data_IF_410745461813
#
_entry.id   IF_410745461813
#
_cell.length_a   1.000
_cell.length_b   1.000
_cell.length_c   1.000
_cell.angle_alpha   90.00
_cell.angle_beta   90.00
_cell.angle_gamma   90.00
#
_symmetry.space_group_name_H-M   'P 1'
#
loop_
_entity.id
_entity.type
_entity.pdbx_description
1 polymer ?
#
# COMPACT_ATOMS: atom_id res chain seq x y z
N UNK A 1 48.10 44.30 -7.78
CA UNK A 1 47.00 44.27 -6.96
C UNK A 1 45.77 43.34 -7.92
N UNK A 2 45.55 42.38 -7.12
CA UNK A 2 44.13 42.64 -6.45
C UNK A 2 43.21 41.97 -8.07
N UNK A 3 42.33 40.88 -8.01
CA UNK A 3 41.19 40.47 -7.31
C UNK A 3 40.04 41.45 -7.16
N UNK A 4 38.75 41.36 -7.96
CA UNK A 4 38.03 40.59 -7.83
C UNK A 4 36.36 40.55 -8.13
N UNK A 5 36.13 39.57 -8.54
CA UNK A 5 34.22 39.50 -8.85
C UNK A 5 33.38 40.26 -10.22
N UNK A 6 32.95 39.83 -11.37
CA UNK A 6 31.86 39.69 -11.14
C UNK A 6 31.72 38.29 -11.87
N UNK A 7 30.85 37.57 -10.87
CA UNK A 7 30.01 36.50 -11.13
C UNK A 7 28.84 36.38 -11.80
N UNK A 8 28.79 36.04 -12.52
CA UNK A 8 27.44 36.09 -13.41
C UNK A 8 27.30 35.03 -14.31
N UNK A 9 27.37 33.33 -14.95
CA UNK A 9 26.63 33.10 -13.97
C UNK A 9 25.10 33.25 -14.22
N UNK A 10 24.57 34.01 -14.88
CA UNK A 10 24.09 34.00 -16.47
C UNK A 10 24.72 32.37 -16.73
N UNK A 11 24.02 31.31 -16.49
CA UNK A 11 23.22 31.02 -16.27
C UNK A 11 22.11 30.87 -17.44
N UNK A 12 23.08 30.22 -18.33
CA UNK A 12 22.82 29.29 -19.41
C UNK A 12 21.97 27.96 -18.77
N UNK A 13 21.98 27.86 -17.37
CA UNK A 13 21.39 26.80 -16.21
C UNK A 13 19.64 27.54 -16.48
N UNK A 14 19.18 28.56 -16.65
CA UNK A 14 18.03 28.88 -15.91
C UNK A 14 16.30 28.82 -16.95
N UNK A 15 16.62 28.75 -18.27
CA UNK A 15 15.58 29.51 -18.99
C UNK A 15 15.68 28.20 -20.17
N UNK A 16 16.47 27.01 -20.40
CA UNK A 16 16.23 25.98 -20.80
C UNK A 16 15.38 24.57 -20.29
N UNK A 17 13.67 24.94 -20.15
CA UNK A 17 12.85 24.22 -19.84
C UNK A 17 12.58 24.34 -18.12
N UNK A 18 11.60 25.05 -17.71
CA UNK A 18 9.90 25.16 -18.61
C UNK A 18 9.14 23.75 -18.79
N UNK A 19 9.91 22.79 -18.20
CA UNK A 19 9.22 21.29 -18.33
C UNK A 19 9.44 20.97 -16.77
N UNK A 20 8.88 21.09 -15.93
CA UNK A 20 8.79 20.35 -14.54
C UNK A 20 7.95 20.41 -14.12
N UNK A 21 6.44 20.60 -14.76
CA UNK A 21 5.29 20.38 -14.95
C UNK A 21 4.72 19.02 -15.88
N UNK A 22 5.38 17.93 -15.53
CA UNK A 22 4.51 16.80 -16.78
C UNK A 22 4.54 15.80 -15.01
N UNK A 23 3.40 15.33 -14.73
CA UNK A 23 3.01 14.50 -15.78
C UNK A 23 3.56 13.42 -16.27
N UNK A 24 3.31 12.34 -15.00
CA UNK A 24 3.76 10.99 -15.26
C UNK A 24 4.11 10.94 -16.95
N UNK A 25 4.90 10.46 -17.33
CA UNK A 25 5.45 10.52 -18.68
C UNK A 25 4.82 8.69 -18.83
N UNK A 26 3.92 8.59 -20.28
CA UNK A 26 3.59 6.95 -20.30
C UNK A 26 4.82 6.75 -21.41
N UNK A 27 5.49 6.04 -20.68
CA UNK A 27 7.10 5.06 -21.08
C UNK A 27 8.32 5.43 -20.14
N UNK A 28 8.40 5.95 -19.34
CA UNK A 28 9.51 5.68 -18.44
C UNK A 28 10.30 4.27 -18.30
N UNK A 29 11.45 3.46 -18.86
CA UNK A 29 11.43 2.66 -18.53
C UNK A 29 12.63 1.69 -17.58
N UNK A 30 12.06 2.36 -16.28
CA UNK A 30 12.39 1.68 -14.96
C UNK A 30 11.32 1.71 -13.75
N UNK A 31 10.85 0.70 -13.29
CA UNK A 31 10.25 -0.39 -12.05
C UNK A 31 11.41 0.79 -11.21
N UNK A 32 11.47 2.28 -11.25
CA UNK A 32 11.18 2.63 -9.50
C UNK A 32 10.71 2.17 -7.97
N UNK A 33 11.53 1.32 -7.96
CA UNK A 33 11.30 0.43 -6.68
C UNK A 33 12.12 1.53 -5.39
N UNK A 34 11.63 2.27 -4.55
CA UNK A 34 12.57 2.72 -3.41
C UNK A 34 12.79 1.74 -2.17
N UNK A 35 13.58 1.75 -1.20
CA UNK A 35 13.39 0.94 -0.41
C UNK A 35 13.34 2.64 0.30
N UNK A 36 12.27 2.70 1.30
CA UNK A 36 12.40 3.97 2.17
C UNK A 36 12.44 3.51 3.46
N UNK A 37 13.14 4.27 4.43
CA UNK A 37 13.58 4.52 6.01
C UNK A 37 12.52 5.61 6.52
N UNK A 38 11.29 4.98 7.58
CA UNK A 38 10.59 5.55 7.98
C UNK A 38 10.60 5.66 10.21
N UNK A 39 10.76 6.59 10.40
CA UNK A 39 11.24 6.74 11.91
C UNK A 39 9.97 7.48 12.55
N UNK A 40 9.33 7.30 13.14
CA UNK A 40 7.78 7.84 14.24
C UNK A 40 6.80 6.53 14.32
N UNK A 41 7.07 5.75 13.50
CA UNK A 41 6.01 4.46 13.01
C UNK A 41 6.49 3.33 14.03
N UNK A 42 5.53 2.00 14.61
CA UNK A 42 5.96 0.75 14.63
C UNK A 42 6.30 0.00 13.37
N UNK A 43 4.82 0.57 12.89
CA UNK A 43 4.51 -0.50 11.43
C UNK A 43 4.24 0.33 10.41
N UNK A 44 4.58 -0.33 9.08
CA UNK A 44 4.68 0.31 7.86
C UNK A 44 3.85 -1.08 7.01
N UNK A 45 2.64 -1.13 6.46
CA UNK A 45 2.04 -1.67 5.17
C UNK A 45 2.09 -1.01 4.23
N UNK A 46 2.66 -1.37 2.79
CA UNK A 46 2.14 -0.97 1.24
C UNK A 46 1.15 -1.87 0.92
N UNK A 47 -0.47 -0.93 1.26
CA UNK A 47 -1.79 -1.74 0.70
C UNK A 47 -1.64 -2.25 -0.97
N UNK A 48 -0.73 -1.35 -1.45
CA UNK A 48 -1.20 -1.21 -3.21
C UNK A 48 -0.25 -2.87 -3.35
N UNK A 49 0.87 -3.35 -2.78
CA UNK A 49 1.16 -4.43 -2.69
C UNK A 49 1.22 -5.45 -2.07
N UNK A 50 2.10 -6.25 -2.16
CA UNK A 50 2.29 -7.10 -0.43
C UNK A 50 3.77 -6.72 -0.25
N UNK A 51 3.87 -6.81 1.02
CA UNK A 51 4.65 -6.82 1.75
C UNK A 51 4.26 -7.83 3.45
N UNK A 52 4.89 -8.55 3.59
CA UNK A 52 4.92 -9.30 4.95
C UNK A 52 5.33 -8.17 5.46
N UNK A 53 4.40 -8.04 6.32
CA UNK A 53 4.93 -6.88 6.99
C UNK A 53 6.31 -6.25 7.46
N UNK A 54 7.26 -4.97 6.80
CA UNK A 54 7.70 -4.13 7.15
C UNK A 54 7.86 -3.42 8.64
N UNK A 55 8.12 -4.48 9.78
CA UNK A 55 7.56 -3.49 11.05
C UNK A 55 7.96 -4.57 12.11
N UNK A 56 8.36 -3.87 13.09
CA UNK A 56 8.84 -4.73 14.48
C UNK A 56 7.35 -4.11 15.59
N UNK A 57 7.19 -5.14 15.87
CA UNK A 57 6.07 -4.59 16.94
C UNK A 57 6.85 -4.27 18.74
N UNK A 58 8.34 -4.82 18.65
CA UNK A 58 8.85 -4.60 19.73
C UNK A 58 9.53 -3.44 19.81
N UNK A 59 8.75 -2.50 20.87
CA UNK A 59 9.60 -1.89 22.02
C UNK A 59 11.21 -0.90 21.19
N UNK A 60 11.01 0.26 20.28
CA UNK A 60 11.51 1.32 20.64
C UNK A 60 10.64 2.47 20.41
N UNK A 61 10.36 3.59 20.98
CA UNK A 61 9.43 5.32 20.09
C UNK A 61 10.80 5.33 18.60
N UNK A 62 11.84 4.85 18.51
CA UNK A 62 12.87 5.43 18.01
C UNK A 62 13.55 4.67 16.59
N UNK A 63 12.74 3.51 16.43
CA UNK A 63 12.85 2.39 15.59
C UNK A 63 12.89 2.76 14.22
N UNK A 64 13.85 2.53 13.28
CA UNK A 64 13.79 2.94 11.59
C UNK A 64 13.10 1.52 10.86
N UNK A 65 12.05 1.50 10.38
CA UNK A 65 11.21 0.73 9.49
C UNK A 65 11.60 1.16 8.32
N UNK A 66 11.20 0.25 7.60
CA UNK A 66 12.50 -0.53 6.01
C UNK A 66 11.19 -0.95 5.65
N UNK A 67 10.89 0.02 3.97
CA UNK A 67 10.01 -1.17 3.10
C UNK A 67 10.33 -0.46 2.07
N UNK A 68 9.92 -1.85 0.72
CA UNK A 68 9.90 -1.26 -0.13
C UNK A 68 8.79 -0.95 -0.96
N UNK A 69 8.61 0.16 -1.59
CA UNK A 69 7.77 1.25 -2.09
C UNK A 69 7.94 1.58 -4.06
N UNK A 70 6.95 1.93 -4.23
CA UNK A 70 6.74 2.61 -5.87
C UNK A 70 5.84 3.81 -5.86
N UNK A 71 6.29 4.92 -6.57
CA UNK A 71 5.44 6.07 -6.57
C UNK A 71 3.87 5.89 -6.85
N UNK A 72 3.13 6.34 -6.28
CA UNK A 72 1.77 6.49 -6.18
C UNK A 72 0.94 5.07 -5.25
N UNK A 73 2.26 4.23 -4.29
CA UNK A 73 1.61 3.30 -3.81
C UNK A 73 1.00 4.09 -2.22
N UNK A 74 -0.17 2.98 -2.24
CA UNK A 74 -0.71 3.44 -0.58
C UNK A 74 0.03 2.78 0.32
N UNK A 75 0.50 3.68 1.18
CA UNK A 75 0.81 2.96 3.07
C UNK A 75 -0.08 3.09 3.57
N UNK A 76 0.25 2.30 4.82
CA UNK A 76 -0.65 2.51 5.80
C UNK A 76 0.14 2.76 6.92
N UNK A 77 0.38 3.23 8.31
CA UNK A 77 1.36 3.53 8.95
C UNK A 77 0.47 3.37 10.34
N UNK A 78 0.61 2.58 11.22
CA UNK A 78 0.29 2.45 12.77
C UNK A 78 0.65 3.20 13.78
N UNK A 79 0.43 3.46 14.59
CA UNK A 79 0.77 4.77 15.49
C UNK A 79 1.38 3.81 17.06
N UNK A 80 1.61 4.41 17.92
CA UNK A 80 1.42 3.39 19.38
C UNK A 80 0.21 4.10 20.32
N UNK A 81 -0.47 3.05 19.38
CA UNK A 81 -2.48 3.35 19.73
C UNK A 81 -3.27 2.93 18.49
N UNK A 82 -4.20 3.21 18.52
CA UNK A 82 -5.50 3.10 17.69
C UNK A 82 -5.38 4.18 15.95
N UNK A 83 -4.47 5.08 16.32
CA UNK A 83 -3.64 5.85 15.58
C UNK A 83 -3.26 5.50 14.49
N UNK A 84 -3.94 6.20 13.09
CA UNK A 84 -3.16 5.47 11.76
C UNK A 84 -3.75 6.67 10.73
N UNK A 85 -2.64 6.52 9.63
CA UNK A 85 -2.09 7.19 8.36
C UNK A 85 -2.16 6.36 7.33
N UNK A 86 -3.19 6.81 6.69
CA UNK A 86 -2.96 6.22 5.06
C UNK A 86 -2.03 7.10 4.08
N UNK A 87 -1.33 7.21 3.66
CA UNK A 87 -0.61 7.97 2.99
C UNK A 87 0.00 7.48 1.29
N UNK A 88 -0.02 7.97 0.34
CA UNK A 88 0.29 8.05 -1.28
C UNK A 88 1.71 8.42 -1.40
N UNK A 89 2.40 7.10 -1.43
CA UNK A 89 4.14 7.57 -1.62
C UNK A 89 4.12 8.31 -2.75
N UNK A 90 4.73 9.49 -2.46
CA UNK A 90 5.61 10.70 -3.48
C UNK A 90 7.31 10.34 -3.08
N UNK A 91 7.81 10.10 -4.43
CA UNK A 91 9.24 9.98 -4.55
C UNK A 91 9.94 11.59 -3.77
N UNK A 92 9.04 12.87 -4.15
CA UNK A 92 9.32 14.00 -3.81
C UNK A 92 9.61 14.12 -2.45
N UNK A 93 9.15 13.40 -1.56
CA UNK A 93 9.49 13.36 -0.16
C UNK A 93 10.56 13.04 0.46
N UNK A 94 11.01 11.92 -0.56
CA UNK A 94 12.06 11.48 -0.70
C UNK A 94 12.17 10.21 0.45
N UNK A 95 13.61 8.97 0.36
CA UNK A 95 13.54 7.67 0.79
C UNK A 95 13.55 8.04 2.35
N UNK A 96 13.77 9.09 3.25
CA UNK A 96 13.75 9.27 4.58
C UNK A 96 12.51 10.09 5.12
N UNK A 97 11.48 8.96 5.78
CA UNK A 97 10.16 9.71 6.05
C UNK A 97 10.22 10.01 7.67
N UNK A 98 10.16 11.07 8.31
CA UNK A 98 10.05 11.03 9.84
C UNK A 98 8.79 11.38 9.89
N UNK A 99 7.80 10.41 10.61
CA UNK A 99 6.35 10.51 10.79
C UNK A 99 6.73 11.15 12.31
N UNK A 100 5.40 11.69 12.75
CA UNK A 100 4.90 12.59 13.86
C UNK A 100 3.68 12.59 14.01
N UNK A 101 2.59 11.80 14.86
CA UNK A 101 1.26 12.37 15.78
C UNK A 101 1.33 13.48 17.05
N UNK A 102 0.34 13.99 17.09
CA UNK A 102 -0.05 14.92 17.94
C UNK A 102 -1.14 14.89 18.26
N UNK A 103 -1.21 14.55 19.48
CA UNK A 103 -2.81 13.98 19.94
C UNK A 103 -3.72 15.44 20.29
N UNK A 104 -2.95 16.71 20.37
CA UNK A 104 -3.60 17.78 20.58
C UNK A 104 -4.72 18.45 19.74
N UNK A 105 -4.55 17.83 18.37
CA UNK A 105 -5.63 18.27 17.30
C UNK A 105 -5.16 16.58 16.25
N UNK A 106 -5.57 15.50 17.13
CA UNK A 106 -5.38 14.42 16.08
C UNK A 106 -4.71 14.34 14.66
N UNK A 107 -3.72 15.48 14.58
CA UNK A 107 -2.83 15.73 13.29
C UNK A 107 -1.56 14.73 13.40
N UNK A 108 -0.76 14.52 11.80
CA UNK A 108 -0.13 13.74 11.66
C UNK A 108 1.15 14.20 10.71
N UNK A 109 2.57 14.43 11.05
CA UNK A 109 3.21 15.32 10.62
C UNK A 109 4.36 14.51 9.76
N UNK A 110 4.80 14.43 8.38
CA UNK A 110 5.52 14.08 7.63
C UNK A 110 6.58 15.09 7.61
N UNK A 111 7.84 14.89 7.70
CA UNK A 111 9.29 15.61 7.79
C UNK A 111 9.06 16.72 7.93
N UNK A 112 8.35 17.03 9.23
CA UNK A 112 7.48 17.94 10.20
C UNK A 112 6.53 19.36 9.37
N UNK A 113 6.31 18.82 8.01
CA UNK A 113 5.44 19.55 7.46
C UNK A 113 3.91 18.65 8.23
N UNK A 114 2.75 19.03 8.36
CA UNK A 114 1.60 19.06 8.76
C UNK A 114 1.04 18.33 6.81
N UNK A 115 0.74 17.14 7.30
CA UNK A 115 0.05 16.10 6.13
C UNK A 115 -1.10 15.71 6.13
N UNK A 116 -2.05 15.35 7.62
CA UNK A 116 -3.48 14.67 7.61
C UNK A 116 -3.84 15.48 9.34
N UNK A 117 -5.10 15.21 8.83
CA UNK A 117 -5.66 15.20 10.10
C UNK A 117 -6.85 14.47 10.22
N UNK A 118 -7.15 14.28 11.47
CA UNK A 118 -8.40 13.17 11.90
C UNK A 118 -9.25 14.11 13.15
N UNK A 119 -10.66 13.94 12.32
CA UNK A 119 -11.75 14.86 12.50
C UNK A 119 -12.76 13.98 12.72
N UNK A 120 -13.47 13.95 14.18
CA UNK A 120 -14.78 13.32 14.18
C UNK A 120 -15.48 14.19 15.50
N UNK A 121 -16.74 14.04 15.30
CA UNK A 121 -17.75 14.97 16.17
C UNK A 121 -17.22 15.29 17.31
N UNK A 122 -16.72 16.33 17.57
CA UNK A 122 -16.92 17.39 18.86
C UNK A 122 -14.73 17.10 18.57
N UNK A 123 -14.16 16.81 17.73
CA UNK A 123 -12.94 16.49 18.04
C UNK A 123 -12.00 18.37 18.05
N UNK A 124 -11.17 18.56 18.94
CA UNK A 124 -10.78 20.03 18.57
C UNK A 124 -9.69 20.24 17.94
N UNK A 125 -10.20 19.16 16.36
CA UNK A 125 -9.09 20.01 15.66
C UNK A 125 -10.17 20.37 14.41
N UNK A 126 -11.08 20.50 14.56
CA UNK A 126 -12.03 21.37 14.11
C UNK A 126 -12.09 23.24 14.33
N UNK A 127 -11.69 23.28 15.73
CA UNK A 127 -10.91 24.44 16.43
C UNK A 127 -10.21 25.05 16.01
N UNK A 128 -9.26 24.26 15.69
CA UNK A 128 -7.46 24.02 15.28
C UNK A 128 -7.75 24.64 13.45
N UNK A 129 -8.60 23.53 13.00
CA UNK A 129 -8.40 24.43 11.65
C UNK A 129 -9.44 25.45 10.59
N UNK A 130 -10.49 26.07 11.65
CA UNK A 130 -11.19 27.09 11.68
C UNK A 130 -10.37 28.01 11.25
N UNK A 131 -9.11 28.23 12.98
CA UNK A 131 -8.10 29.10 12.87
C UNK A 131 -6.90 28.57 12.32
N UNK A 132 -6.58 28.38 11.48
CA UNK A 132 -5.51 27.82 10.25
C UNK A 132 -5.35 28.83 9.37
N UNK A 133 -3.85 28.87 9.26
CA UNK A 133 -3.36 30.17 8.42
C UNK A 133 -3.76 29.24 6.31
N UNK A 134 -4.36 29.47 5.61
CA UNK A 134 -4.57 28.90 4.40
C UNK A 134 -3.25 28.49 3.66
N UNK A 135 -1.86 28.91 4.09
CA UNK A 135 -0.84 27.96 3.48
C UNK A 135 -0.65 26.86 4.41
N UNK A 136 -1.12 26.69 5.62
CA UNK A 136 -0.90 25.49 6.25
C UNK A 136 -2.02 24.35 5.52
N UNK A 137 -3.12 24.74 5.50
CA UNK A 137 -4.30 24.22 4.94
C UNK A 137 -4.04 24.01 3.38
N UNK A 138 -3.36 24.45 2.65
CA UNK A 138 -2.71 23.67 0.62
C UNK A 138 -1.89 22.45 1.65
N UNK A 139 -1.38 23.28 2.49
CA UNK A 139 -0.16 21.47 2.94
C UNK A 139 -0.98 20.17 3.51
N UNK A 140 -2.10 20.09 3.75
CA UNK A 140 -2.72 19.07 3.98
C UNK A 140 -3.42 18.22 2.69
N UNK A 141 -2.41 16.93 3.06
CA UNK A 141 -2.66 16.07 1.76
C UNK A 141 -3.83 14.50 2.34
N UNK A 142 -4.17 14.62 3.22
CA UNK A 142 -5.17 13.72 3.69
C UNK A 142 -6.22 14.12 4.63
N UNK A 143 -7.37 13.42 4.71
CA UNK A 143 -8.04 14.02 5.83
C UNK A 143 -8.12 12.09 6.05
N UNK A 144 -9.03 12.13 7.71
CA UNK A 144 -9.58 10.84 8.15
C UNK A 144 -10.89 11.55 8.93
N UNK A 145 -12.24 10.96 8.51
CA UNK A 145 -13.36 11.75 9.24
C UNK A 145 -13.92 10.64 9.46
N UNK A 146 -14.23 10.32 10.68
CA UNK A 146 -14.87 9.67 11.62
C UNK A 146 -16.57 10.25 11.59
N UNK A 147 -17.47 9.96 10.75
CA UNK A 147 -18.76 10.13 10.83
C UNK A 147 -19.80 9.63 12.18
N UNK A 148 -20.94 10.36 12.12
CA UNK A 148 -21.42 11.49 11.89
C UNK A 148 -20.58 12.40 12.39
N UNK A 149 -20.92 13.72 11.53
CA UNK A 149 -20.74 15.01 11.93
C UNK A 149 -21.72 15.84 11.99
N UNK A 150 -21.59 16.94 13.00
CA UNK A 150 -22.81 17.82 13.13
C UNK A 150 -22.81 18.86 12.23
N UNK A 151 -23.53 19.54 11.94
CA UNK A 151 -23.99 20.88 11.15
C UNK A 151 -22.85 22.25 11.38
N UNK A 152 -23.06 22.45 12.54
CA UNK A 152 -21.37 23.11 12.37
C UNK A 152 -20.06 22.74 11.99
N UNK A 153 -19.68 21.52 12.11
CA UNK A 153 -18.64 20.68 11.71
C UNK A 153 -18.47 20.37 10.15
N UNK A 154 -19.74 19.91 9.23
CA UNK A 154 -20.30 20.08 7.87
C UNK A 154 -19.90 21.50 7.17
N UNK A 155 -20.06 22.57 8.16
CA UNK A 155 -20.23 23.51 7.92
C UNK A 155 -18.38 24.01 7.51
N UNK A 156 -17.73 23.75 8.80
CA UNK A 156 -16.64 23.65 8.94
C UNK A 156 -15.65 23.02 7.59
N UNK A 157 -16.08 22.08 7.44
CA UNK A 157 -15.53 21.30 6.41
C UNK A 157 -15.87 22.31 4.89
N UNK A 158 -16.48 22.20 4.69
CA UNK A 158 -17.21 23.17 3.40
C UNK A 158 -16.24 24.19 3.45
N UNK A 159 -15.98 25.14 4.31
CA UNK A 159 -15.39 26.69 4.23
C UNK A 159 -13.98 25.82 4.00
N UNK A 160 -13.27 24.66 4.71
CA UNK A 160 -11.73 24.44 4.21
C UNK A 160 -12.09 23.88 2.98
N UNK A 161 -12.43 22.76 2.29
CA UNK A 161 -12.58 22.20 0.98
C UNK A 161 -11.85 22.92 0.21
N UNK A 162 -12.76 24.46 -0.07
CA UNK A 162 -12.24 25.58 -1.00
C UNK A 162 -10.41 25.19 -0.95
N UNK A 163 -9.75 25.37 0.10
CA UNK A 163 -8.37 25.70 0.05
C UNK A 163 -7.97 23.82 0.15
N UNK A 164 -8.11 22.95 0.30
CA UNK A 164 -7.72 21.90 0.38
C UNK A 164 -7.55 20.81 -0.78
N UNK A 165 -6.44 21.21 -1.59
CA UNK A 165 -6.70 20.32 -3.05
C UNK A 165 -6.50 19.07 -2.93
N UNK A 166 -7.54 18.33 -3.48
CA UNK A 166 -7.94 17.28 -4.09
C UNK A 166 -7.30 16.30 -3.04
N UNK A 167 -7.65 16.00 -1.81
CA UNK A 167 -7.10 15.63 -0.47
C UNK A 167 -6.95 14.28 -0.55
N UNK A 168 -6.14 13.26 -0.03
CA UNK A 168 -6.69 11.96 0.21
C UNK A 168 -8.12 11.81 1.67
N UNK A 169 -9.16 10.89 0.90
CA UNK A 169 -10.03 10.82 1.88
C UNK A 169 -10.26 9.41 2.40
N UNK A 170 -10.05 8.88 3.71
CA UNK A 170 -10.33 8.17 4.71
C UNK A 170 -12.03 8.41 5.56
N UNK A 171 -12.71 7.50 5.23
CA UNK A 171 -13.76 7.65 5.99
C UNK A 171 -14.83 6.76 6.54
N UNK A 172 -15.03 7.23 7.42
CA UNK A 172 -15.56 5.82 8.59
C UNK A 172 -17.07 6.17 8.62
N UNK A 173 -18.03 5.36 8.77
CA UNK A 173 -19.56 5.20 8.83
C UNK A 173 -19.68 5.88 7.22
N UNK A 174 -21.47 5.76 7.62
CA UNK A 174 -22.76 6.08 6.40
C UNK A 174 -23.10 7.20 6.49
N UNK A 175 -23.20 7.30 7.42
CA UNK A 175 -24.35 8.78 8.04
C UNK A 175 -23.33 10.11 7.02
N UNK A 176 -24.25 10.93 6.68
CA UNK A 176 -24.07 12.22 5.55
C UNK A 176 -22.58 11.83 4.99
N UNK A 177 -22.44 10.28 4.29
CA UNK A 177 -21.20 10.19 3.72
C UNK A 177 -21.36 10.91 2.16
N UNK A 178 -22.79 10.88 1.40
CA UNK A 178 -22.44 11.29 0.10
C UNK A 178 -22.21 13.38 0.23
N UNK A 179 -22.46 13.83 1.33
CA UNK A 179 -22.64 15.40 1.88
C UNK A 179 -20.95 15.53 2.41
N UNK A 180 -20.35 14.48 3.02
CA UNK A 180 -18.83 14.78 2.77
C UNK A 180 -18.27 14.79 1.48
N UNK A 181 -18.75 13.92 0.92
CA UNK A 181 -18.21 13.62 -0.54
C UNK A 181 -19.07 14.90 -1.77
N UNK A 182 -20.03 15.42 -1.40
CA UNK A 182 -20.04 16.58 -1.91
C UNK A 182 -19.43 17.85 -1.76
N UNK A 183 -18.70 17.95 -0.97
CA UNK A 183 -17.81 18.84 -0.26
C UNK A 183 -16.40 18.23 -0.69
N UNK A 184 -15.77 17.32 -0.45
CA UNK A 184 -14.41 16.66 -0.60
C UNK A 184 -14.40 16.09 -2.08
N UNK A 185 -13.49 16.78 -3.25
CA UNK A 185 -13.08 15.92 -3.99
C UNK A 185 -11.84 15.37 -3.35
N UNK A 186 -12.07 14.13 -3.37
CA UNK A 186 -10.32 13.29 -3.47
C UNK A 186 -9.88 12.48 -4.26
N UNK A 187 -8.29 12.83 -4.22
CA UNK A 187 -7.16 12.43 -5.18
C UNK A 187 -7.81 10.91 -5.35
N UNK A 188 -7.43 9.89 -3.87
CA UNK A 188 -7.85 9.00 -3.60
C UNK A 188 -8.53 8.77 -2.07
N UNK A 189 -9.44 7.51 -1.98
CA UNK A 189 -10.67 7.01 -1.42
C UNK A 189 -10.32 5.68 -0.99
N UNK A 190 -10.65 6.56 0.57
CA UNK A 190 -10.88 4.56 1.75
C UNK A 190 -12.38 5.10 2.12
N UNK A 191 -13.75 4.41 1.90
CA UNK A 191 -14.65 4.12 2.29
C UNK A 191 -15.55 3.09 2.50
N UNK A 192 -15.28 2.56 3.50
CA UNK A 192 -16.22 0.91 3.65
C UNK A 192 -16.97 1.03 3.25
N UNK A 193 -17.86 1.81 4.08
CA UNK A 193 -19.29 2.04 4.00
C UNK A 193 -20.15 2.71 2.99
N UNK A 194 -19.80 2.68 1.70
CA UNK A 194 -19.91 3.63 0.62
C UNK A 194 -20.82 2.44 -0.68
N UNK A 195 -22.07 2.58 -0.80
CA UNK A 195 -22.92 1.89 -1.42
C UNK A 195 -22.87 2.54 -2.80
N UNK A 196 -21.94 1.91 -3.77
CA UNK A 196 -21.99 2.27 -5.00
C UNK A 196 -23.04 2.39 -5.99
N UNK A 197 -23.65 1.18 -5.65
CA UNK A 197 -25.50 1.14 -6.73
C UNK A 197 -25.97 2.15 -6.00
N UNK A 198 -26.15 3.21 -4.92
CA UNK A 198 -26.84 4.01 -5.00
C UNK A 198 -26.65 5.82 -4.58
N UNK A 199 -24.88 5.58 -4.86
CA UNK A 199 -24.69 6.88 -5.04
C UNK A 199 -24.81 7.82 -6.27
N UNK A 200 -25.21 8.84 -5.68
CA UNK A 200 -25.99 9.85 -6.38
C UNK A 200 -24.93 10.61 -7.94
N UNK A 201 -25.91 10.69 -9.16
CA UNK A 201 -24.99 11.23 -9.83
C UNK A 201 -24.14 12.19 -9.91
N UNK A 202 -24.26 13.34 -8.61
CA UNK A 202 -23.53 14.44 -8.51
C UNK A 202 -22.41 13.63 -8.14
N UNK A 203 -22.12 13.23 -6.95
CA UNK A 203 -21.11 12.45 -6.61
C UNK A 203 -20.26 11.91 -7.44
N UNK A 204 -20.58 11.06 -8.63
CA UNK A 204 -20.18 10.25 -9.70
C UNK A 204 -19.45 11.22 -10.52
N UNK A 205 -19.83 12.13 -10.77
CA UNK A 205 -19.30 13.60 -11.28
C UNK A 205 -18.09 14.41 -10.76
N UNK A 206 -18.35 14.18 -9.05
CA UNK A 206 -17.23 14.56 -7.93
C UNK A 206 -16.17 13.81 -8.03
N UNK A 207 -16.30 12.39 -8.27
CA UNK A 207 -15.37 11.43 -7.90
C UNK A 207 -14.46 11.57 -9.22
N UNK A 208 -14.88 11.89 -10.66
CA UNK A 208 -14.24 11.71 -11.76
C UNK A 208 -12.50 11.44 -11.31
N UNK A 209 -12.13 12.45 -10.32
CA UNK A 209 -10.57 12.77 -10.78
C UNK A 209 -9.78 11.68 -10.01
N UNK A 210 -10.77 11.00 -9.53
CA UNK A 210 -10.02 9.99 -8.60
C UNK A 210 -9.10 8.78 -8.55
N UNK A 211 -7.87 8.69 -8.35
CA UNK A 211 -7.08 8.10 -8.76
C UNK A 211 -6.72 6.61 -8.25
N UNK A 212 -7.28 6.34 -7.07
CA UNK A 212 -7.04 5.29 -6.08
C UNK A 212 -8.89 5.61 -5.58
N UNK A 213 -8.57 3.97 -5.54
CA UNK A 213 -10.06 3.77 -5.28
C UNK A 213 -9.85 2.41 -4.03
N UNK A 214 -10.28 2.32 -2.31
CA UNK A 214 -9.80 1.29 -1.40
C UNK A 214 -11.55 0.88 -1.50
N UNK A 215 -11.68 -0.52 -1.75
CA UNK A 215 -13.13 -1.28 -1.47
C UNK A 215 -13.03 -1.71 -0.78
N UNK A 216 -14.19 -2.32 -0.04
CA UNK A 216 -13.95 -3.19 1.15
C UNK A 216 -15.39 -4.19 0.20
N UNK A 217 -15.01 -5.47 0.55
CA UNK A 217 -16.37 -6.42 -0.09
C UNK A 217 -17.35 -6.39 0.40
N UNK A 218 -17.83 -5.23 1.76
CA UNK A 218 -19.03 -5.09 2.50
C UNK A 218 -20.25 -5.17 1.05
N UNK A 219 -19.98 -4.47 0.33
CA UNK A 219 -21.11 -3.88 -0.77
C UNK A 219 -20.76 -4.43 -2.07
N UNK A 220 -21.76 -4.81 -2.74
CA UNK A 220 -21.35 -5.25 -4.33
C UNK A 220 -20.63 -4.11 -4.47
N UNK A 221 -19.58 -4.10 -5.64
CA UNK A 221 -18.91 -2.97 -6.05
C UNK A 221 -19.87 -2.96 -7.77
N UNK A 222 -20.15 -1.60 -7.83
CA UNK A 222 -21.46 -1.48 -9.02
C UNK A 222 -20.04 -0.86 -10.14
N UNK A 223 -20.11 -2.14 -10.93
CA UNK A 223 -19.14 -2.36 -12.25
C UNK A 223 -19.57 -0.33 -13.14
N UNK A 224 -20.43 0.07 -13.30
CA UNK A 224 -20.70 0.90 -14.02
C UNK A 224 -20.10 2.11 -13.35
N UNK A 225 -20.12 2.10 -12.09
CA UNK A 225 -19.54 3.44 -11.19
C UNK A 225 -17.94 3.15 -11.61
N UNK A 226 -17.07 2.41 -11.55
CA UNK A 226 -15.84 2.07 -11.70
C UNK A 226 -15.51 2.75 -13.52
N UNK A 227 -16.52 1.83 -14.17
CA UNK A 227 -16.43 2.38 -15.88
C UNK A 227 -15.82 4.00 -16.33
N UNK A 228 -17.24 4.66 -15.14
CA UNK A 228 -17.33 5.97 -15.04
C UNK A 228 -15.61 6.95 -14.17
N UNK A 229 -15.34 6.33 -13.96
CA UNK A 229 -13.65 6.81 -13.28
C UNK A 229 -12.63 6.64 -14.44
N UNK A 230 -12.58 8.27 -14.94
CA UNK A 230 -11.53 7.91 -16.19
C UNK A 230 -9.67 8.22 -15.23
N UNK A 231 -10.02 8.41 -14.20
CA UNK A 231 -8.21 9.12 -13.43
C UNK A 231 -8.22 7.37 -12.61
N UNK A 232 -8.85 6.59 -12.46
CA UNK A 232 -8.57 5.80 -11.75
C UNK A 232 -7.28 4.60 -11.96
N UNK A 233 -6.08 4.97 -11.66
CA UNK A 233 -5.42 3.86 -11.94
C UNK A 233 -5.03 2.97 -10.50
N UNK A 234 -5.32 3.13 -9.90
CA UNK A 234 -5.10 1.92 -8.29
C UNK A 234 -6.41 1.41 -8.16
N UNK A 235 -7.08 0.18 -7.92
CA UNK A 235 -7.85 -0.65 -7.08
C UNK A 235 -7.42 -1.32 -5.97
N UNK A 236 -7.59 -1.20 -4.96
CA UNK A 236 -7.12 -1.92 -3.74
C UNK A 236 -8.74 -2.60 -3.41
N UNK A 237 -8.96 -3.97 -3.27
CA UNK A 237 -10.18 -4.94 -2.83
C UNK A 237 -10.21 -5.51 -1.83
N UNK A 238 -10.44 -5.53 -0.97
CA UNK A 238 -10.73 -6.41 0.15
C UNK A 238 -11.76 -7.20 0.43
N UNK A 239 -11.84 -8.44 0.42
CA UNK A 239 -12.79 -9.39 0.32
C UNK A 239 -13.84 -9.60 -0.44
N UNK A 240 -13.51 -9.99 -1.55
CA UNK A 240 -13.54 -9.64 -2.23
C UNK A 240 -14.49 -11.13 -2.69
N UNK A 241 -16.09 -11.29 -3.30
CA UNK A 241 -16.49 -12.64 -3.15
C UNK A 241 -16.38 -12.92 -5.35
N UNK A 242 -16.00 -14.35 -5.51
CA UNK A 242 -15.95 -14.40 -7.09
C UNK A 242 -17.13 -14.21 -7.48
N UNK A 243 -18.49 -13.80 -7.02
CA UNK A 243 -19.33 -13.43 -7.88
C UNK A 243 -19.66 -12.27 -8.79
N UNK A 244 -18.77 -11.32 -8.10
CA UNK A 244 -18.88 -10.08 -8.21
C UNK A 244 -17.39 -9.72 -9.61
N UNK A 245 -16.78 -10.71 -9.18
CA UNK A 245 -15.75 -10.35 -10.51
C UNK A 245 -15.95 -10.85 -11.59
N UNK A 246 -16.89 -11.71 -11.89
CA UNK A 246 -17.58 -11.91 -13.61
C UNK A 246 -18.41 -10.91 -13.47
N UNK A 247 -18.85 -10.27 -13.06
CA UNK A 247 -19.50 -8.85 -13.78
C UNK A 247 -18.19 -8.12 -14.50
N UNK A 248 -17.20 -8.18 -14.04
CA UNK A 248 -16.19 -6.77 -14.09
C UNK A 248 -15.58 -7.13 -15.68
N UNK A 249 -15.56 -6.06 -16.30
CA UNK A 249 -15.16 -6.27 -17.60
C UNK A 249 -13.69 -5.22 -16.92
N UNK A 250 -12.62 -5.64 -17.26
CA UNK A 250 -11.18 -4.74 -17.17
C UNK A 250 -10.76 -4.17 -17.91
N UNK A 251 -11.54 -4.68 -19.31
CA UNK A 251 -11.27 -3.81 -20.51
C UNK A 251 -11.28 -2.50 -20.70
N UNK A 252 -12.39 -2.42 -19.82
CA UNK A 252 -13.41 -0.98 -19.34
C UNK A 252 -12.64 0.08 -18.72
N UNK A 253 -11.66 -0.75 -17.82
CA UNK A 253 -10.72 -0.09 -16.70
C UNK A 253 -9.67 0.80 -17.42
N UNK A 254 -9.37 1.77 -18.23
CA UNK A 254 -8.76 1.69 -19.48
C UNK A 254 -7.40 2.57 -18.56
N UNK A 255 -7.63 3.19 -17.77
CA UNK A 255 -6.03 3.67 -16.93
C UNK A 255 -5.58 2.88 -15.88
N UNK A 256 -6.51 1.74 -15.07
CA UNK A 256 -6.07 0.86 -14.27
C UNK A 256 -4.61 0.14 -14.64
N UNK A 257 -3.76 0.50 -13.62
CA UNK A 257 -2.61 0.17 -13.88
C UNK A 257 -2.08 -0.74 -12.66
N UNK A 258 -2.85 -0.71 -11.31
CA UNK A 258 -2.29 -1.51 -9.90
C UNK A 258 -3.49 -2.09 -9.82
N UNK A 259 -3.81 -3.05 -9.42
CA UNK A 259 -4.68 -4.10 -8.68
C UNK A 259 -4.49 -4.90 -7.66
N UNK A 260 -4.88 -4.78 -6.43
CA UNK A 260 -4.53 -5.39 -4.97
C UNK A 260 -5.85 -5.99 -5.05
N UNK A 261 -5.96 -7.19 -4.36
CA UNK A 261 -6.91 -8.30 -4.02
C UNK A 261 -6.29 -8.77 -2.92
N UNK A 262 -6.99 -8.25 -1.71
CA UNK A 262 -6.63 -8.79 -0.28
C UNK A 262 -8.20 -9.85 0.40
N UNK A 263 -7.43 -10.60 1.14
CA UNK A 263 -8.75 -11.49 1.99
C UNK A 263 -10.02 -12.12 1.42
N UNK A 264 -9.44 -12.28 -0.07
CA UNK A 264 -10.67 -12.45 -1.08
C UNK A 264 -10.74 -13.67 -1.97
N UNK A 265 -12.16 -14.27 -1.79
CA UNK A 265 -12.47 -15.43 -1.92
C UNK A 265 -12.74 -15.69 -3.81
N UNK A 266 -11.81 -15.39 -4.39
CA UNK A 266 -11.42 -15.70 -6.37
C UNK A 266 -11.10 -17.27 -6.60
N UNK A 267 -11.21 -17.90 -7.51
CA UNK A 267 -11.07 -18.81 -7.83
C UNK A 267 -10.65 -18.62 -9.56
N UNK A 268 -11.22 -17.37 -9.91
CA UNK A 268 -10.78 -17.12 -11.84
C UNK A 268 -10.44 -16.04 -11.36
N UNK A 269 -8.77 -15.94 -12.58
CA UNK A 269 -8.38 -14.49 -12.81
C UNK A 269 -8.70 -14.42 -14.62
N UNK A 270 -9.51 -14.95 -14.94
CA UNK A 270 -9.91 -14.97 -16.68
C UNK A 270 -10.15 -13.49 -16.59
N UNK A 271 -11.54 -12.60 -15.89
CA UNK A 271 -12.00 -11.29 -16.15
C UNK A 271 -10.57 -10.49 -15.93
N UNK A 272 -9.43 -10.42 -15.26
CA UNK A 272 -8.42 -9.28 -15.10
C UNK A 272 -7.52 -9.83 -16.67
N UNK A 273 -7.66 -11.16 -16.94
CA UNK A 273 -6.64 -11.28 -18.40
C UNK A 273 -7.14 -11.02 -19.82
N UNK A 274 -8.36 -9.94 -19.60
CA UNK A 274 -9.03 -8.89 -20.96
C UNK A 274 -7.71 -8.14 -20.60
N UNK A 275 -7.63 -7.34 -19.11
CA UNK A 275 -6.68 -5.69 -19.38
C UNK A 275 -5.43 -5.89 -20.18
N UNK A 276 -5.10 -4.70 -20.93
CA UNK A 276 -3.99 -4.27 -21.26
C UNK A 276 -2.88 -3.45 -20.54
N UNK A 277 -3.53 -2.92 -19.82
CA UNK A 277 -2.77 -2.14 -19.43
C UNK A 277 -2.70 -2.47 -17.20
N UNK A 278 -2.97 -3.49 -16.84
CA UNK A 278 -2.05 -3.86 -15.84
C UNK A 278 -1.02 -4.08 -15.68
N UNK A 279 -0.11 -3.77 -14.97
CA UNK A 279 1.35 -3.49 -14.38
C UNK A 279 1.76 -4.14 -13.48
N UNK A 280 0.66 -3.88 -12.14
CA UNK A 280 1.00 -4.71 -11.04
C UNK A 280 -0.24 -5.10 -10.34
N UNK A 281 -0.28 -6.73 -10.70
CA UNK A 281 -1.49 -7.41 -10.03
C UNK A 281 -1.03 -8.32 -7.93
N UNK A 282 -1.26 -7.28 -7.28
CA UNK A 282 -1.01 -7.98 -5.89
C UNK A 282 -2.13 -9.21 -5.01
N UNK A 283 -2.34 -10.36 -5.22
CA UNK A 283 -3.02 -11.01 -4.56
C UNK A 283 -2.43 -11.46 -3.13
N UNK A 284 -2.94 -11.20 -2.10
CA UNK A 284 -3.21 -11.22 -0.83
C UNK A 284 -4.02 -12.16 -0.15
N UNK A 285 -3.75 -13.24 0.59
CA UNK A 285 -4.55 -14.34 1.02
C UNK A 285 -5.75 -14.60 0.46
N UNK A 286 -5.59 -14.79 -1.01
CA UNK A 286 -6.48 -15.33 -1.71
C UNK A 286 -6.24 -16.68 -1.47
N UNK A 287 -6.69 -17.31 -0.28
CA UNK A 287 -6.71 -18.87 -0.27
C UNK A 287 -7.05 -20.00 -1.32
N UNK A 288 -8.35 -19.50 -1.75
CA UNK A 288 -8.15 -20.52 -2.55
C UNK A 288 -8.81 -20.34 -4.36
N UNK A 289 -7.52 -19.76 -4.41
CA UNK A 289 -6.82 -19.21 -5.83
C UNK A 289 -6.18 -20.45 -5.74
N UNK A 290 -5.88 -21.53 -7.18
CA UNK A 290 -4.64 -22.36 -7.01
C UNK A 290 -4.79 -22.15 -8.63
N UNK A 291 -5.04 -22.09 -9.08
CA UNK A 291 -4.43 -21.35 -10.88
C UNK A 291 -4.36 -20.18 -11.45
N UNK A 292 -2.74 -19.70 -11.93
CA UNK A 292 -3.32 -17.98 -12.78
C UNK A 292 -2.75 -18.05 -13.92
N UNK A 293 -2.91 -19.84 -14.72
CA UNK A 293 -2.87 -19.55 -16.04
C UNK A 293 -3.29 -18.22 -17.01
N UNK A 294 -4.75 -17.69 -16.50
CA UNK A 294 -5.49 -16.52 -17.64
C UNK A 294 -4.31 -15.84 -17.48
N UNK A 295 -3.80 -14.95 -16.48
CA UNK A 295 -2.72 -14.07 -16.41
C UNK A 295 -1.59 -14.09 -16.85
N UNK A 296 -1.17 -15.34 -17.40
CA UNK A 296 -0.28 -15.87 -18.17
C UNK A 296 0.34 -15.11 -19.37
N UNK A 297 -0.28 -14.62 -19.80
CA UNK A 297 -0.04 -13.75 -21.11
C UNK A 297 -0.22 -12.30 -21.10
N UNK A 298 -0.59 -11.58 -19.88
CA UNK A 298 -0.39 -10.58 -19.72
C UNK A 298 1.06 -9.50 -19.88
N UNK A 299 1.14 -9.40 -21.50
CA UNK A 299 2.16 -8.51 -21.58
C UNK A 299 2.67 -7.27 -20.89
N UNK A 300 1.96 -6.66 -20.05
CA UNK A 300 1.97 -5.62 -19.40
C UNK A 300 2.70 -5.82 -17.87
N UNK A 301 2.60 -6.83 -17.50
CA UNK A 301 2.99 -6.97 -15.86
C UNK A 301 4.27 -7.53 -15.47
N UNK A 302 4.75 -6.28 -15.14
CA UNK A 302 6.01 -6.35 -14.23
C UNK A 302 6.12 -6.40 -12.91
N UNK A 303 5.18 -6.58 -11.61
CA UNK A 303 5.11 -6.95 -10.50
C UNK A 303 4.04 -7.81 -10.46
N UNK A 304 4.23 -9.09 -9.90
CA UNK A 304 3.12 -10.29 -9.91
C UNK A 304 3.43 -10.61 -8.16
N UNK A 305 2.52 -10.41 -7.05
CA UNK A 305 2.48 -10.75 -5.80
C UNK A 305 1.39 -11.73 -5.26
N UNK A 306 1.69 -12.79 -4.68
CA UNK A 306 0.86 -13.84 -4.64
C UNK A 306 1.11 -14.32 -3.23
N UNK A 307 1.39 -13.44 -2.40
CA UNK A 307 1.60 -13.64 -0.64
C UNK A 307 0.66 -14.20 -0.35
N UNK A 308 0.53 -15.22 0.73
CA UNK A 308 -0.46 -16.11 1.50
C UNK A 308 -1.64 -16.77 0.38
N UNK A 309 -1.10 -16.83 -0.94
CA UNK A 309 -2.29 -17.78 -1.71
C UNK A 309 -1.40 -19.17 -1.88
N UNK A 310 -1.68 -19.95 -0.65
CA UNK A 310 -0.77 -21.30 -0.57
C UNK A 310 -1.26 -22.17 -1.67
N UNK A 311 -2.12 -22.31 -2.02
CA UNK A 311 -3.12 -23.48 -2.79
C UNK A 311 -2.63 -23.32 -4.46
N UNK A 312 -2.07 -22.22 -4.82
CA UNK A 312 -1.47 -21.74 -6.15
C UNK A 312 -0.20 -22.66 -6.34
N UNK A 313 -0.37 -23.84 -7.07
CA UNK A 313 0.71 -24.82 -7.69
C UNK A 313 1.53 -24.41 -8.89
N UNK A 314 1.10 -23.54 -10.19
CA UNK A 314 0.99 -23.19 -11.09
C UNK A 314 2.25 -22.76 -11.46
N UNK A 315 3.45 -23.06 -11.24
CA UNK A 315 5.24 -22.35 -11.44
C UNK A 315 4.76 -22.41 -12.81
N UNK A 316 4.43 -23.55 -13.53
CA UNK A 316 5.06 -23.48 -15.25
C UNK A 316 4.28 -22.02 -15.66
N UNK A 317 2.81 -21.40 -15.63
CA UNK A 317 2.63 -20.43 -15.94
C UNK A 317 3.46 -19.20 -15.83
N UNK A 318 4.19 -18.95 -14.16
CA UNK A 318 4.90 -18.00 -13.92
C UNK A 318 6.37 -18.12 -14.95
N UNK A 319 6.66 -18.82 -15.38
CA UNK A 319 7.77 -19.01 -16.17
C UNK A 319 7.36 -18.53 -17.22
N UNK A 320 5.86 -18.32 -17.79
CA UNK A 320 5.90 -18.46 -18.96
C UNK A 320 5.36 -16.88 -19.61
N UNK A 321 5.23 -15.84 -18.17
CA UNK A 321 5.49 -14.67 -17.68
C UNK A 321 5.80 -13.52 -18.43
N UNK A 322 6.14 -12.31 -19.16
CA UNK A 322 7.19 -11.71 -19.69
C UNK A 322 8.58 -11.47 -18.39
N UNK A 323 9.42 -11.15 -18.17
CA UNK A 323 10.37 -10.62 -17.17
C UNK A 323 10.03 -9.89 -16.08
N UNK A 324 9.24 -10.45 -14.94
CA UNK A 324 9.27 -9.37 -13.85
C UNK A 324 9.91 -9.39 -13.57
N UNK A 325 9.76 -7.74 -12.60
CA UNK A 325 10.75 -6.86 -12.07
C UNK A 325 10.66 -6.87 -10.66
N UNK A 326 9.04 -7.13 -10.20
CA UNK A 326 9.26 -8.18 -8.60
C UNK A 326 8.35 -9.53 -9.29
N UNK A 327 8.42 -10.03 -7.59
CA UNK A 327 7.28 -11.62 -7.80
C UNK A 327 7.87 -11.86 -6.00
N UNK A 328 6.26 -12.29 -5.22
CA UNK A 328 6.02 -13.11 -4.50
C UNK A 328 5.83 -14.60 -4.80
N UNK A 329 6.55 -15.49 -4.38
CA UNK A 329 6.73 -16.67 -5.20
C UNK A 329 5.47 -17.35 -4.32
N UNK A 330 4.56 -18.70 -5.01
CA UNK A 330 4.15 -19.56 -3.82
C UNK A 330 4.65 -20.35 -3.12
N UNK A 331 4.09 -20.12 -1.04
CA UNK A 331 4.54 -21.48 -0.06
C UNK A 331 5.07 -21.98 -0.57
N UNK A 332 4.22 -22.97 -1.62
CA UNK A 332 4.31 -24.33 -2.24
C UNK A 332 5.72 -24.89 -3.10
N UNK A 333 6.76 -23.68 -3.26
CA UNK A 333 7.13 -23.39 -4.36
C UNK A 333 8.73 -24.55 -3.82
N UNK A 334 8.86 -25.55 -4.73
CA UNK A 334 9.77 -26.36 -4.76
C UNK A 334 11.24 -25.82 -4.84
N UNK A 335 12.47 -26.54 -4.80
CA UNK A 335 13.73 -26.12 -4.40
C UNK A 335 14.20 -26.12 -6.25
N UNK A 336 13.47 -27.07 -7.39
CA UNK A 336 14.02 -26.94 -8.32
C UNK A 336 13.50 -25.54 -9.36
N UNK A 337 11.80 -25.86 -8.92
CA UNK A 337 11.30 -24.42 -9.42
C UNK A 337 11.51 -23.38 -9.31
N UNK A 338 12.23 -23.05 -7.39
CA UNK A 338 13.29 -22.21 -7.10
C UNK A 338 14.22 -21.71 -8.53
N UNK A 339 15.24 -22.25 -9.06
CA UNK A 339 16.04 -22.09 -9.57
C UNK A 339 15.21 -22.05 -10.72
N UNK A 340 14.26 -22.53 -11.48
CA UNK A 340 14.23 -22.45 -12.94
C UNK A 340 13.09 -21.30 -12.76
N UNK A 341 12.56 -20.13 -11.86
CA UNK A 341 12.18 -18.83 -11.19
C UNK A 341 13.11 -17.98 -11.78
N UNK A 342 14.28 -18.23 -10.71
CA UNK A 342 15.21 -17.38 -11.02
C UNK A 342 16.11 -17.30 -12.10
N UNK A 343 16.15 -18.31 -12.87
CA UNK A 343 16.77 -18.52 -14.64
C UNK A 343 15.70 -17.90 -14.91
N UNK A 344 14.69 -17.59 -15.10
CA UNK A 344 14.07 -16.90 -16.13
C UNK A 344 13.60 -15.67 -15.50
N UNK A 345 13.52 -15.13 -14.84
CA UNK A 345 13.19 -14.03 -14.58
C UNK A 345 14.42 -13.54 -13.88
N UNK A 346 15.27 -12.41 -15.00
CA UNK A 346 16.53 -12.05 -14.98
C UNK A 346 16.59 -10.73 -14.24
N UNK A 347 16.08 -9.93 -14.49
CA UNK A 347 15.18 -8.24 -14.50
C UNK A 347 14.43 -8.18 -12.88
N UNK A 348 14.48 -8.84 -12.04
CA UNK A 348 13.58 -8.95 -10.38
C UNK A 348 14.88 -8.18 -10.02
N UNK A 349 14.10 -7.07 -9.42
CA UNK A 349 14.28 -6.35 -8.27
C UNK A 349 13.89 -6.65 -7.03
N UNK A 350 12.50 -6.98 -7.12
CA UNK A 350 12.37 -7.29 -5.51
C UNK A 350 11.84 -8.75 -5.77
N UNK A 351 12.29 -9.60 -4.72
CA UNK A 351 11.52 -10.96 -4.41
C UNK A 351 11.35 -11.52 -2.99
N UNK A 352 9.97 -12.08 -2.32
CA UNK A 352 9.09 -11.96 -1.65
C UNK A 352 9.03 -14.24 -2.20
N UNK A 353 9.46 -14.37 -0.78
CA UNK A 353 9.61 -15.73 -0.51
C UNK A 353 8.91 -16.08 1.15
N UNK A 354 7.82 -16.22 0.64
CA UNK A 354 6.58 -16.23 2.16
C UNK A 354 6.51 -18.03 1.95
N UNK A 355 6.50 -18.52 3.50
CA UNK A 355 6.01 -19.96 3.74
C UNK A 355 6.70 -21.21 2.84
N UNK A 356 7.55 -21.03 2.30
CA UNK A 356 8.49 -21.44 1.05
C UNK A 356 9.72 -22.53 1.75
N UNK A 357 9.35 -23.21 2.51
CA UNK A 357 10.12 -23.71 3.55
C UNK A 357 10.88 -25.23 3.15
N UNK A 358 10.03 -25.66 1.69
CA UNK A 358 10.44 -26.46 0.54
C UNK A 358 12.34 -26.05 0.02
N UNK A 359 12.37 -24.57 -0.02
CA UNK A 359 13.66 -24.35 -0.48
C UNK A 359 14.63 -24.23 0.67
N UNK A 360 15.83 -24.87 0.10
CA UNK A 360 16.73 -24.92 1.44
C UNK A 360 18.58 -24.68 0.89
N UNK A 361 18.27 -24.01 -0.01
CA UNK A 361 19.59 -23.57 -1.05
C UNK A 361 19.49 -22.50 -2.06
N UNK A 362 19.69 -21.35 -1.33
CA UNK A 362 19.58 -20.21 -2.20
C UNK A 362 21.21 -19.90 -3.60
N UNK A 363 22.28 -21.00 -3.77
CA UNK A 363 22.67 -21.18 -4.77
C UNK A 363 22.37 -20.24 -5.88
N UNK A 364 20.72 -20.82 -6.45
CA UNK A 364 20.37 -20.22 -7.68
C UNK A 364 20.63 -18.73 -7.47
N UNK A 365 20.70 -17.60 -6.36
CA UNK A 365 20.98 -16.25 -6.29
C UNK A 365 22.50 -16.04 -6.58
N UNK A 366 23.51 -17.16 -7.02
CA UNK A 366 24.61 -16.61 -6.82
C UNK A 366 24.80 -15.50 -8.22
N UNK A 367 25.41 -14.34 -8.05
CA UNK A 367 25.76 -13.67 -8.74
C UNK A 367 24.41 -13.23 -9.54
N UNK A 368 22.92 -13.11 -9.14
CA UNK A 368 22.05 -12.40 -9.50
C UNK A 368 21.83 -10.48 -8.56
N UNK A 369 22.50 -10.35 -9.97
CA UNK A 369 22.84 -8.57 -9.97
C UNK A 369 22.03 -7.84 -9.74
N UNK A 370 20.74 -8.04 -10.02
CA UNK A 370 19.90 -7.24 -10.33
C UNK A 370 18.61 -7.06 -9.28
N UNK A 371 19.04 -7.51 -7.91
CA UNK A 371 18.19 -8.28 -7.22
C UNK A 371 18.39 -6.75 -5.80
N UNK A 372 17.33 -5.88 -5.49
CA UNK A 372 17.34 -4.49 -4.60
C UNK A 372 16.63 -5.16 -2.84
N UNK A 373 15.41 -5.92 -3.01
CA UNK A 373 15.18 -6.37 -2.23
C UNK A 373 14.31 -7.62 -1.96
N UNK A 374 14.98 -8.53 -1.07
CA UNK A 374 14.42 -9.79 -0.79
C UNK A 374 14.08 -10.49 0.82
N UNK A 375 13.04 -10.92 0.32
CA UNK A 375 11.93 -11.40 1.21
C UNK A 375 11.92 -12.50 1.91
N UNK A 376 13.00 -12.92 3.15
CA UNK A 376 12.49 -14.27 3.62
C UNK A 376 11.63 -14.44 4.46
N UNK A 377 11.04 -15.26 5.17
CA UNK A 377 10.48 -15.33 6.49
C UNK A 377 10.36 -16.85 7.12
N UNK A 378 11.56 -17.81 6.35
CA UNK A 378 11.22 -18.92 6.68
C UNK A 378 13.08 -19.33 7.27
N UNK A 379 13.55 -20.26 8.00
CA UNK A 379 14.45 -20.45 8.23
C UNK A 379 15.53 -21.21 7.13
N UNK A 380 16.39 -20.45 6.73
CA UNK A 380 17.96 -20.50 5.80
C UNK A 380 18.79 -21.46 6.27
N UNK A 381 19.03 -22.89 5.77
CA UNK A 381 20.39 -22.78 6.94
C UNK A 381 21.85 -22.69 6.44
N UNK A 382 21.91 -21.74 5.05
CA UNK A 382 22.66 -21.17 4.64
C UNK A 382 22.33 -20.09 3.92
N UNK A 383 23.19 -18.58 4.32
CA UNK A 383 22.75 -17.36 3.76
C UNK A 383 24.32 -16.35 2.87
N UNK A 384 25.17 -17.52 2.88
CA UNK A 384 26.71 -17.17 1.91
C UNK A 384 25.94 -16.90 0.25
N UNK A 385 25.20 -17.40 -0.49
CA UNK A 385 24.66 -17.22 -1.46
C UNK A 385 24.46 -15.88 -1.50
N UNK A 386 23.82 -15.67 -0.29
CA UNK A 386 22.78 -13.77 -0.17
C UNK A 386 23.47 -13.25 -0.28
N UNK A 387 24.96 -13.25 0.90
CA UNK A 387 26.39 -11.71 0.98
C UNK A 387 26.49 -12.03 -0.58
N UNK A 388 26.53 -12.71 -1.60
CA UNK A 388 27.20 -12.35 -3.13
C UNK A 388 26.13 -11.10 -3.76
N UNK A 389 24.83 -10.93 -3.06
CA UNK A 389 24.02 -10.18 -3.70
C UNK A 389 24.51 -9.02 -4.15
N UNK A 390 24.84 -8.32 -5.07
CA UNK A 390 26.09 -6.64 -4.74
C UNK A 390 24.56 -5.77 -5.21
N UNK A 391 24.25 -4.85 -4.76
CA UNK A 391 23.34 -4.13 -4.69
C UNK A 391 22.05 -4.40 -4.28
N UNK A 392 22.07 -5.61 -3.47
CA UNK A 392 20.67 -5.55 -2.28
C UNK A 392 20.81 -4.80 -1.42
N UNK A 393 19.82 -4.03 -1.43
CA UNK A 393 19.29 -2.69 -0.60
C UNK A 393 18.57 -2.80 0.97
N UNK A 394 17.64 -4.17 0.70
CA UNK A 394 16.94 -4.19 1.40
C UNK A 394 16.64 -5.73 1.85
N UNK A 395 17.25 -6.44 2.96
CA UNK A 395 16.50 -7.71 3.20
C UNK A 395 16.01 -8.26 4.46
N UNK A 396 14.68 -8.79 4.14
CA UNK A 396 13.98 -8.94 5.70
C UNK A 396 14.53 -10.69 5.65
N UNK A 397 14.21 -10.81 7.52
CA UNK A 397 14.55 -12.16 7.59
C UNK A 397 13.83 -12.62 9.03
N UNK A 398 13.79 -13.89 8.79
CA UNK A 398 12.81 -14.23 9.92
C UNK A 398 13.03 -13.78 11.49
N UNK A 399 12.35 -13.06 12.40
CA UNK A 399 12.53 -12.66 13.63
C UNK A 399 13.56 -13.67 14.40
N UNK A 400 13.28 -14.77 14.78
CA UNK A 400 13.84 -15.78 15.44
C UNK A 400 15.64 -15.43 15.13
N UNK A 401 16.18 -15.28 14.12
CA UNK A 401 17.16 -15.00 13.56
C UNK A 401 18.18 -13.91 14.48
N UNK A 402 17.13 -12.92 14.71
CA UNK A 402 17.51 -11.83 15.17
C UNK A 402 17.79 -11.84 16.74
N UNK A 403 17.33 -13.01 17.28
CA UNK A 403 17.50 -13.42 18.56
C UNK A 403 19.69 -14.13 18.52
N UNK A 404 20.02 -14.92 17.46
CA UNK A 404 21.34 -15.32 17.46
C UNK A 404 22.00 -13.99 17.43
N UNK A 405 22.69 -13.02 18.15
CA UNK A 405 23.80 -11.84 17.76
C UNK A 405 24.84 -12.43 17.10
N UNK A 406 25.23 -13.56 16.75
CA UNK A 406 26.24 -13.95 16.24
C UNK A 406 26.28 -14.40 15.23
N UNK A 407 25.27 -14.92 14.45
CA UNK A 407 24.27 -14.82 13.06
C UNK A 407 24.26 -13.41 12.48
N UNK A 408 23.95 -12.26 13.51
CA UNK A 408 23.64 -11.27 12.96
C UNK A 408 25.14 -10.51 12.63
N UNK A 409 25.53 -10.51 14.00
CA UNK A 409 26.88 -10.09 13.36
C UNK A 409 27.73 -10.32 12.16
N UNK A 410 27.75 -11.69 11.89
CA UNK A 410 28.29 -12.34 10.48
C UNK A 410 27.58 -11.23 9.32
N UNK A 411 26.26 -11.13 9.32
CA UNK A 411 25.36 -10.82 8.57
C UNK A 411 25.76 -9.55 8.06
N UNK A 412 25.79 -8.96 9.00
CA UNK A 412 26.34 -7.22 9.01
C UNK A 412 27.59 -7.31 8.67
N UNK A 413 28.30 -7.95 9.16
CA UNK A 413 29.54 -7.82 8.48
C UNK A 413 29.99 -8.29 6.89
N UNK A 414 29.52 -9.25 6.61
CA UNK A 414 29.09 -9.62 5.45
C UNK A 414 28.40 -8.43 4.40
N UNK A 415 27.62 -7.66 4.73
CA UNK A 415 26.47 -6.98 4.17
C UNK A 415 26.30 -5.61 4.54
N UNK A 416 27.53 -4.59 4.75
CA UNK A 416 27.59 -3.27 5.66
C UNK A 416 26.29 -2.19 5.45
N UNK A 417 26.49 -2.65 3.55
CA UNK A 417 25.46 -1.27 3.60
C UNK A 417 24.02 -2.00 2.89
N UNK A 418 23.70 -2.93 3.20
CA UNK A 418 21.89 -3.63 3.17
C UNK A 418 21.52 -3.50 4.33
N UNK A 419 20.56 -3.02 4.40
CA UNK A 419 19.26 -2.90 5.57
C UNK A 419 18.90 -4.16 5.65
N UNK A 420 19.58 -5.28 6.97
CA UNK A 420 18.73 -6.25 7.44
C UNK A 420 17.71 -5.65 8.59
N UNK A 421 16.31 -6.21 8.20
CA UNK A 421 15.05 -6.02 9.17
C UNK A 421 14.73 -7.61 9.45
N UNK A 422 14.35 -7.51 10.54
CA UNK A 422 13.44 -8.54 10.92
C UNK A 422 12.02 -8.68 10.00
N UNK A 423 11.39 -9.68 9.42
CA UNK A 423 10.46 -9.90 8.85
C UNK A 423 9.24 -10.38 10.07
N UNK A 424 8.73 -9.19 10.47
CA UNK A 424 7.29 -9.36 11.33
C UNK A 424 6.30 -10.10 10.92
N UNK A 425 6.30 -11.50 10.11
CA UNK A 425 5.60 -12.23 10.39
C UNK A 425 4.32 -11.90 11.13
N UNK A 426 2.44 -12.48 10.83
CA UNK A 426 2.05 -12.69 11.67
C UNK A 426 2.62 -14.05 12.32
N UNK A 427 2.64 -13.94 13.82
CA UNK A 427 3.31 -14.97 14.52
C UNK A 427 2.19 -16.09 14.23
N UNK A 428 2.06 -17.49 13.19
CA UNK A 428 0.97 -17.83 13.38
C UNK A 428 0.87 -19.17 14.19
N UNK A 429 2.17 -18.54 15.45
CA UNK A 429 2.49 -19.84 16.23
C UNK A 429 2.40 -19.37 17.35
N UNK A 430 1.69 -18.26 17.79
CA UNK A 430 0.95 -17.89 18.86
C UNK A 430 -0.39 -17.44 18.76
N UNK A 431 -1.16 -18.03 19.75
CA UNK A 431 -2.65 -17.92 19.89
C UNK A 431 -3.45 -16.17 20.12
N UNK A 432 -2.58 -15.53 20.57
CA UNK A 432 -2.89 -14.64 20.94
C UNK A 432 -3.62 -13.19 19.52
N UNK A 433 -2.61 -13.47 18.57
CA UNK A 433 -2.98 -12.70 16.96
C UNK A 433 -4.45 -13.42 16.41
N UNK A 434 -4.84 -14.12 16.50
CA UNK A 434 -6.06 -15.27 16.04
C UNK A 434 -7.22 -13.70 16.80
N UNK A 435 -6.52 -13.65 17.64
CA UNK A 435 -7.58 -12.59 18.83
C UNK A 435 -7.49 -11.35 18.49
N UNK A 436 -5.98 -10.65 17.74
CA UNK A 436 -5.97 -9.22 17.50
C UNK A 436 -6.53 -8.94 16.36
N UNK A 437 -5.53 -8.92 15.03
CA UNK A 437 -6.20 -8.75 13.87
C UNK A 437 -7.61 -8.79 13.49
N UNK A 438 -8.10 -10.30 13.64
CA UNK A 438 -9.33 -10.43 13.08
C UNK A 438 -9.91 -9.86 14.64
N UNK A 439 -9.70 -9.86 15.78
CA UNK A 439 -10.30 -8.93 17.14
C UNK A 439 -10.75 -7.58 16.31
N UNK A 440 -9.46 -6.28 15.69
CA UNK A 440 -9.94 -5.39 15.88
C UNK A 440 -10.42 -4.87 14.42
N UNK A 441 -10.75 -5.45 13.35
CA UNK A 441 -11.25 -6.03 12.39
C UNK A 441 -12.63 -6.66 12.66
N UNK A 442 -12.46 -7.49 13.45
CA UNK A 442 -14.27 -7.51 13.91
C UNK A 442 -14.57 -7.09 14.80
N UNK A 443 -13.69 -5.84 15.70
CA UNK A 443 -14.22 -5.04 16.72
C UNK A 443 -14.70 -4.12 16.41
N UNK A 444 -14.72 -3.82 15.01
CA UNK A 444 -14.61 -2.76 14.19
C UNK A 444 -16.71 -3.30 13.54
N UNK A 445 -16.44 -4.48 12.91
CA UNK A 445 -17.46 -5.22 12.45
C UNK A 445 -18.70 -4.93 13.32
N UNK A 446 -17.78 -5.68 15.26
CA UNK A 446 -19.25 -6.15 16.05
C UNK A 446 -19.80 -4.82 16.74
N UNK A 447 -18.86 -3.78 16.52
CA UNK A 447 -19.33 -2.49 16.76
C UNK A 447 -20.63 -1.73 15.97
N UNK A 448 -20.56 -2.36 14.68
CA UNK A 448 -21.37 -2.34 13.78
C UNK A 448 -22.55 -2.83 13.43
N UNK A 449 -22.47 -4.23 14.73
CA UNK A 449 -23.54 -4.93 14.69
C UNK A 449 -24.68 -4.66 16.09
N UNK A 450 -24.07 -4.02 16.72
CA UNK A 450 -24.65 -3.72 17.90
C UNK A 450 -25.76 -2.18 18.02
N UNK A 451 -24.94 -1.41 17.09
CA UNK A 451 -26.08 0.01 17.22
C UNK A 451 -27.23 -0.31 16.22
N UNK A 452 -27.42 -0.97 15.53
CA UNK A 452 -29.00 -1.62 15.46
C UNK A 452 -29.73 -2.07 15.97
N UNK A 453 -29.95 -2.37 17.11
CA UNK A 453 -30.59 -2.68 18.35
C UNK A 453 -31.29 -1.81 18.89
N UNK A 454 -32.49 -0.71 18.11
CA UNK A 454 -33.87 -0.36 18.77
C UNK A 454 -34.28 -1.23 20.00
N UNK A 455 -34.06 -0.63 21.51
CA UNK A 455 -35.06 -1.39 22.33
C UNK A 455 -36.65 -1.68 21.87
N UNK A 456 -36.85 -3.00 22.06
CA UNK A 456 -38.43 -3.02 21.86
C UNK A 456 -39.08 -2.46 22.53
N UNK A 457 -40.18 -1.82 21.83
CA UNK A 457 -41.05 -1.02 22.24
C UNK A 457 -42.20 -2.24 23.67
N UNK A 458 -41.81 -1.99 24.80
CA UNK A 458 -42.49 -2.42 25.77
C UNK A 458 -44.15 -1.85 25.74
N UNK A 459 -45.11 -3.14 25.13
CA UNK A 459 -46.38 -3.16 25.13
C UNK A 459 -46.67 -4.14 26.15
N UNK A 460 -47.06 -2.74 27.68
CA UNK A 460 -47.80 -3.26 28.37
C UNK A 460 -47.81 -3.11 29.72
#
# INVERSE_FOLDING_TARGET
MQKQTLLSRNAILLIMLALAGCGSTPGSENPEHYIIDVTGTPAVLNCSKSYTFAGHYASEENDTVRVAVAAGDLMYFQFMGDEILCYRYNPADGQNLSLRFDSTYDSFYLNNELISVSLSEGSAAWDWLAGADEQVLTGIRSLFISLPLSETEMNALEMISGVISNPGLFIEGDSLLEEVLSVIKPEWLIAEDLNFSTISDDIKANLKHLELLWHSGAYHLDPDFLYGLPALNSLIIEYWDSSDITDLQFEKLKSLESLSIMESDIHDLAPIAASSKIKNLSLVHCETLNEIGPIADLASIACLELTGCQHIIDIPTILQMPSLTRLSIPGNTSQLEFADIISRHDALQGLEMVGSDSITDLSPLEGYSGLKALTLDFNIPDLRPVYQLIGLELLVLPEELFEDSLAMAEIQQAMPGTRVIAGGGFCLGSGWILLLVPAVIILIIVRKRFTGLRPAKVNR
#
